data_IF_479598362486
#
_entry.id   IF_479598362486
#
_cell.length_a   1.000
_cell.length_b   1.000
_cell.length_c   1.000
_cell.angle_alpha   90.00
_cell.angle_beta   90.00
_cell.angle_gamma   90.00
#
_symmetry.space_group_name_H-M   'P 1'
#
loop_
_entity.id
_entity.type
_entity.pdbx_description
1 polymer ?
#
# COMPACT_ATOMS: atom_id res chain seq x y z
N UNK A 1 62.29 53.61 -4.43
CA UNK A 1 62.76 52.85 -3.47
C UNK A 1 61.76 51.50 -3.27
N UNK A 2 61.88 50.86 -4.17
CA UNK A 2 61.94 49.36 -4.72
C UNK A 2 61.41 48.37 -3.26
N UNK A 3 60.93 47.56 -3.59
CA UNK A 3 61.26 46.57 -4.74
C UNK A 3 59.60 45.82 -4.85
N UNK A 4 59.34 45.62 -6.38
CA UNK A 4 59.55 44.48 -7.48
C UNK A 4 59.43 42.88 -6.35
N UNK A 5 58.62 42.05 -7.01
CA UNK A 5 58.96 41.69 -8.81
C UNK A 5 56.78 40.90 -8.28
N UNK A 6 56.10 40.29 -9.56
CA UNK A 6 55.70 39.38 -9.64
C UNK A 6 55.95 38.74 -11.12
N UNK A 7 55.03 37.26 -11.11
CA UNK A 7 54.85 36.49 -11.92
C UNK A 7 55.38 35.32 -12.49
N UNK A 8 55.52 34.24 -13.32
CA UNK A 8 54.73 34.10 -14.58
C UNK A 8 53.43 33.59 -14.75
N UNK A 9 52.88 33.45 -15.95
CA UNK A 9 52.27 32.87 -16.88
C UNK A 9 52.87 32.13 -17.59
N UNK A 10 51.97 30.83 -17.98
CA UNK A 10 52.39 29.73 -18.62
C UNK A 10 50.70 29.58 -19.56
N UNK A 11 50.44 30.15 -21.10
CA UNK A 11 49.99 29.50 -21.80
C UNK A 11 50.46 28.46 -22.86
N UNK A 12 49.43 27.56 -23.16
CA UNK A 12 49.90 26.16 -23.91
C UNK A 12 48.60 25.90 -24.73
N UNK A 13 48.45 25.96 -26.01
CA UNK A 13 47.74 25.59 -26.87
C UNK A 13 47.96 24.20 -27.08
N UNK A 14 46.78 23.32 -27.49
CA UNK A 14 47.21 22.22 -28.67
C UNK A 14 45.92 21.37 -28.67
N UNK A 15 46.11 21.25 -30.09
CA UNK A 15 45.25 21.24 -31.18
C UNK A 15 44.56 19.92 -30.88
N UNK A 16 42.87 19.81 -31.56
CA UNK A 16 42.12 18.81 -32.28
C UNK A 16 43.07 17.13 -32.49
N UNK A 17 42.54 16.34 -32.14
CA UNK A 17 42.72 15.19 -32.63
C UNK A 17 40.84 14.77 -32.60
N UNK A 18 40.01 13.95 -33.54
CA UNK A 18 38.88 13.36 -33.76
C UNK A 18 39.28 11.64 -33.55
N UNK A 19 39.60 11.07 -32.84
CA UNK A 19 39.46 9.58 -33.09
C UNK A 19 37.61 9.19 -33.12
N UNK A 20 37.74 9.12 -34.37
CA UNK A 20 36.21 7.89 -34.96
C UNK A 20 36.96 6.74 -35.00
N UNK A 21 36.27 5.70 -33.36
CA UNK A 21 36.39 4.54 -33.57
C UNK A 21 34.80 3.77 -34.35
N UNK A 22 34.80 3.56 -35.39
CA UNK A 22 33.56 2.38 -36.37
C UNK A 22 34.03 1.24 -35.65
N UNK A 23 33.75 0.43 -34.96
CA UNK A 23 33.24 -0.60 -34.44
C UNK A 23 31.83 -1.07 -34.72
N UNK A 24 31.62 -1.95 -36.24
CA UNK A 24 30.13 -2.85 -36.15
C UNK A 24 31.22 -3.50 -35.24
N UNK A 25 30.08 -4.69 -34.56
CA UNK A 25 29.96 -6.02 -34.80
C UNK A 25 29.44 -6.77 -33.06
N UNK A 26 28.29 -7.29 -33.67
CA UNK A 26 27.76 -8.49 -33.17
C UNK A 26 27.93 -8.63 -31.36
N UNK A 27 26.79 -9.03 -31.05
CA UNK A 27 25.99 -9.63 -29.36
C UNK A 27 26.94 -10.94 -29.40
N UNK A 28 27.49 -11.54 -28.67
CA UNK A 28 27.78 -12.47 -28.13
C UNK A 28 26.65 -12.68 -27.34
N UNK A 29 25.54 -14.21 -27.42
CA UNK A 29 24.57 -14.72 -26.56
C UNK A 29 25.46 -15.55 -25.28
N UNK A 30 25.53 -14.61 -24.25
CA UNK A 30 26.26 -15.54 -22.61
C UNK A 30 25.29 -16.46 -22.24
N UNK A 31 25.54 -17.81 -22.07
CA UNK A 31 24.79 -18.91 -21.63
C UNK A 31 24.21 -19.06 -20.44
N UNK A 32 23.05 -19.38 -20.27
CA UNK A 32 22.59 -19.91 -19.08
C UNK A 32 23.57 -20.86 -18.23
N UNK A 33 23.96 -20.00 -17.25
CA UNK A 33 24.27 -21.07 -16.12
C UNK A 33 23.55 -21.38 -15.05
N UNK A 34 23.20 -23.01 -15.00
CA UNK A 34 22.70 -23.13 -13.92
C UNK A 34 22.96 -22.87 -12.51
N UNK A 35 22.10 -21.98 -11.78
CA UNK A 35 22.25 -21.76 -10.53
C UNK A 35 21.88 -23.04 -9.60
N UNK A 36 22.80 -23.18 -8.67
CA UNK A 36 22.68 -24.44 -7.67
C UNK A 36 21.32 -24.15 -7.35
N UNK A 37 21.08 -25.12 -6.63
CA UNK A 37 19.90 -25.19 -5.97
C UNK A 37 20.10 -24.94 -4.38
N UNK A 38 19.75 -24.33 -3.37
CA UNK A 38 20.03 -23.62 -1.65
C UNK A 38 18.93 -24.59 -1.57
N UNK A 39 19.04 -25.83 -0.48
CA UNK A 39 18.06 -26.24 0.19
C UNK A 39 17.73 -25.06 1.68
N UNK A 40 16.94 -24.70 1.48
CA UNK A 40 16.04 -23.58 2.66
C UNK A 40 15.80 -24.86 3.53
N UNK A 41 16.12 -24.95 4.98
CA UNK A 41 15.05 -25.98 6.04
C UNK A 41 14.49 -25.34 6.04
N UNK A 42 13.02 -25.67 6.30
CA UNK A 42 11.39 -25.40 6.37
C UNK A 42 11.73 -25.20 8.26
N UNK A 43 11.18 -24.32 8.85
CA UNK A 43 10.83 -23.98 9.60
C UNK A 43 9.41 -23.94 9.92
N UNK A 44 8.49 -24.96 10.58
CA UNK A 44 7.22 -24.68 10.68
C UNK A 44 6.01 -23.55 11.02
N UNK A 45 5.60 -22.92 9.98
CA UNK A 45 4.88 -21.64 10.49
C UNK A 45 3.19 -22.68 10.51
N UNK A 46 2.67 -22.08 11.08
CA UNK A 46 0.97 -22.38 11.80
C UNK A 46 0.16 -22.12 11.28
N UNK A 47 -0.25 -22.92 10.45
CA UNK A 47 -1.54 -22.81 9.55
C UNK A 47 -2.55 -21.81 9.77
N UNK A 48 -2.79 -20.26 9.57
CA UNK A 48 -4.35 -20.05 9.81
C UNK A 48 -5.11 -20.07 8.34
N UNK A 49 -6.10 -20.85 8.44
CA UNK A 49 -7.11 -21.39 7.01
C UNK A 49 -7.76 -20.22 6.71
N UNK A 50 -7.94 -19.22 5.99
CA UNK A 50 -8.55 -18.04 5.22
C UNK A 50 -9.48 -17.99 4.78
N UNK A 51 -10.01 -19.32 4.45
CA UNK A 51 -10.66 -20.04 3.10
C UNK A 51 -12.58 -19.45 3.66
N UNK A 52 -12.84 -19.90 4.93
CA UNK A 52 -14.01 -19.72 5.29
C UNK A 52 -14.75 -18.40 5.29
N UNK A 53 -13.80 -17.25 5.43
CA UNK A 53 -14.69 -15.71 5.63
C UNK A 53 -14.94 -15.17 3.72
N UNK A 54 -14.60 -15.78 2.72
CA UNK A 54 -15.44 -15.04 1.55
C UNK A 54 -16.60 -15.39 1.41
N UNK A 55 -17.30 -16.42 1.58
CA UNK A 55 -18.69 -16.02 1.18
C UNK A 55 -20.00 -15.07 2.31
N UNK A 56 -19.21 -15.50 3.60
CA UNK A 56 -20.47 -14.77 4.56
C UNK A 56 -20.25 -13.00 4.17
N UNK A 57 -18.98 -12.54 3.91
CA UNK A 57 -18.95 -11.09 3.85
C UNK A 57 -19.83 -10.48 2.60
N UNK A 58 -20.21 -11.20 1.22
CA UNK A 58 -20.90 -10.91 0.33
C UNK A 58 -22.12 -10.33 0.49
N UNK A 59 -22.60 -10.66 1.57
CA UNK A 59 -24.20 -10.70 1.94
C UNK A 59 -24.39 -9.31 2.66
N UNK A 60 -23.39 -9.53 3.47
CA UNK A 60 -23.47 -8.13 4.97
C UNK A 60 -22.96 -6.86 4.07
N UNK A 61 -21.66 -6.83 3.07
CA UNK A 61 -21.66 -5.66 2.31
C UNK A 61 -23.00 -5.12 1.16
N UNK A 62 -23.97 -6.20 0.62
CA UNK A 62 -25.07 -6.49 -0.32
C UNK A 62 -25.91 -5.04 0.42
N UNK A 63 -26.38 -5.38 1.79
CA UNK A 63 -27.52 -4.50 3.07
C UNK A 63 -27.09 -3.25 3.03
N UNK A 64 -25.93 -2.92 3.29
CA UNK A 64 -25.06 -1.62 3.60
C UNK A 64 -25.42 -0.57 1.74
N UNK A 65 -25.30 -1.36 1.04
CA UNK A 65 -25.37 -0.74 -0.34
C UNK A 65 -26.97 -0.47 -0.36
N UNK A 66 -27.78 -1.11 -0.60
CA UNK A 66 -29.26 -0.96 -0.57
C UNK A 66 -30.37 0.18 0.12
N UNK A 67 -29.90 0.54 1.22
CA UNK A 67 -30.51 1.79 2.27
C UNK A 67 -30.36 3.20 1.95
N UNK A 68 -29.64 2.97 0.53
CA UNK A 68 -29.50 4.52 -0.35
C UNK A 68 -30.43 5.01 -1.02
N UNK A 69 -31.35 4.04 -1.73
CA UNK A 69 -31.97 4.40 -2.78
C UNK A 69 -33.32 4.34 -2.33
N UNK A 70 -33.66 4.97 -1.59
CA UNK A 70 -35.14 5.32 -1.07
C UNK A 70 -35.16 7.16 -1.12
N UNK A 71 -35.32 7.90 -1.87
CA UNK A 71 -35.66 9.35 -1.91
C UNK A 71 -36.48 9.22 -0.76
N UNK A 72 -35.99 9.85 0.80
CA UNK A 72 -36.71 10.44 1.48
C UNK A 72 -35.74 11.84 2.05
N UNK A 73 -36.57 13.17 2.63
CA UNK A 73 -35.78 14.21 2.78
C UNK A 73 -34.77 14.28 4.13
N UNK A 74 -33.73 14.82 3.61
CA UNK A 74 -32.56 14.72 4.71
C UNK A 74 -33.12 15.41 5.57
N UNK A 75 -33.40 14.43 6.97
CA UNK A 75 -33.52 14.82 8.19
C UNK A 75 -32.20 14.90 8.55
N UNK A 76 -31.51 15.82 8.90
CA UNK A 76 -30.37 15.68 9.72
C UNK A 76 -29.35 14.65 10.62
N UNK A 77 -28.67 13.74 10.15
CA UNK A 77 -28.18 12.62 11.17
C UNK A 77 -27.78 13.98 12.53
N UNK A 78 -27.80 13.27 13.70
CA UNK A 78 -26.91 14.10 14.39
C UNK A 78 -25.97 13.75 14.31
N UNK A 79 -25.02 14.77 14.57
CA UNK A 79 -23.28 14.41 14.30
C UNK A 79 -23.11 14.11 16.02
N UNK A 80 -22.97 12.79 16.08
CA UNK A 80 -22.28 12.07 16.66
C UNK A 80 -21.08 11.77 17.08
N UNK A 81 -20.46 12.76 18.44
CA UNK A 81 -19.09 13.29 18.22
C UNK A 81 -18.16 11.83 18.39
N UNK A 82 -16.81 11.56 17.68
CA UNK A 82 -16.65 10.98 17.33
C UNK A 82 -15.40 9.86 18.69
N UNK A 83 -15.89 9.11 19.27
CA UNK A 83 -15.26 7.82 20.51
C UNK A 83 -14.30 8.27 20.65
N UNK A 84 -13.90 8.98 21.53
CA UNK A 84 -12.12 8.68 22.06
C UNK A 84 -11.69 7.46 23.09
N UNK A 85 -12.86 6.53 22.81
CA UNK A 85 -12.44 5.47 23.74
C UNK A 85 -11.00 4.86 23.79
N UNK A 86 -10.51 4.52 22.37
CA UNK A 86 -9.48 4.01 22.20
C UNK A 86 -8.18 5.18 22.00
N UNK A 87 -8.34 6.02 21.76
CA UNK A 87 -7.15 6.76 22.17
C UNK A 87 -6.62 7.31 22.88
N UNK A 88 -7.50 7.24 24.30
CA UNK A 88 -7.09 7.38 25.30
C UNK A 88 -7.01 6.14 26.36
N UNK A 89 -7.08 4.93 25.93
CA UNK A 89 -6.09 3.60 26.46
C UNK A 89 -5.12 3.85 26.21
N UNK A 90 -4.11 3.61 27.35
CA UNK A 90 -2.81 3.02 28.36
C UNK A 90 -2.47 2.03 28.43
N UNK A 91 -3.30 0.87 28.04
CA UNK A 91 -2.69 -0.36 28.54
C UNK A 91 -3.67 -0.98 27.80
N UNK A 92 -3.08 -2.79 27.18
CA UNK A 92 -3.71 -3.37 26.69
C UNK A 92 -5.47 -3.92 26.95
N UNK A 93 -5.16 -4.09 28.53
CA UNK A 93 -6.81 -4.48 29.16
C UNK A 93 -7.63 -3.10 28.80
N UNK A 94 -7.96 -1.79 28.95
CA UNK A 94 -8.11 -0.59 28.67
C UNK A 94 -8.72 -1.09 26.99
N UNK A 95 -7.99 -1.06 25.71
CA UNK A 95 -7.79 -1.24 24.77
C UNK A 95 -9.26 -2.12 24.06
N UNK A 96 -8.58 -3.13 24.60
CA UNK A 96 -9.47 -4.15 24.31
C UNK A 96 -11.54 -4.53 25.29
N UNK A 97 -10.98 -3.95 26.75
CA UNK A 97 -12.35 -3.25 26.93
C UNK A 97 -13.21 -2.27 26.31
N UNK A 98 -12.19 -1.59 25.59
CA UNK A 98 -12.88 -0.40 24.84
C UNK A 98 -13.62 -1.51 23.70
N UNK A 99 -13.28 -2.43 23.07
CA UNK A 99 -14.08 -2.80 22.11
C UNK A 99 -15.36 -3.70 22.64
N UNK A 100 -15.37 -3.90 23.87
CA UNK A 100 -16.93 -3.93 24.51
C UNK A 100 -17.41 -3.42 24.70
N UNK A 101 -17.08 -1.90 25.08
CA UNK A 101 -18.05 -0.87 25.40
C UNK A 101 -18.71 -0.55 23.85
N UNK A 102 -17.96 -0.11 22.92
CA UNK A 102 -18.05 0.27 21.79
C UNK A 102 -19.18 -0.47 21.43
N UNK A 103 -19.37 -2.04 20.94
CA UNK A 103 -19.68 -2.81 20.59
C UNK A 103 -21.48 -2.62 21.70
N UNK A 104 -21.42 -2.63 22.67
CA UNK A 104 -22.44 -2.28 23.80
C UNK A 104 -23.42 -0.78 23.55
N UNK A 105 -22.42 0.20 23.16
CA UNK A 105 -23.08 1.03 22.81
C UNK A 105 -23.66 1.69 21.72
N UNK A 106 -23.65 0.32 20.78
CA UNK A 106 -23.78 0.41 19.24
C UNK A 106 -23.44 1.17 18.27
N UNK A 107 -22.19 1.43 18.41
CA UNK A 107 -21.28 2.33 17.82
C UNK A 107 -20.37 1.22 17.10
N UNK A 108 -20.29 -0.08 17.21
CA UNK A 108 -19.35 -0.51 16.34
C UNK A 108 -20.12 -2.05 16.29
N UNK A 109 -20.03 -2.45 14.80
CA UNK A 109 -20.45 -3.77 14.89
C UNK A 109 -19.94 -5.29 15.21
N UNK A 110 -20.49 -6.39 15.69
CA UNK A 110 -19.64 -7.21 16.55
C UNK A 110 -18.90 -8.03 15.80
N UNK A 111 -18.94 -8.17 14.38
CA UNK A 111 -18.18 -8.94 13.32
C UNK A 111 -16.96 -7.89 12.76
N UNK A 112 -17.00 -6.55 13.43
CA UNK A 112 -16.55 -5.40 13.04
C UNK A 112 -14.96 -5.70 14.16
N UNK A 113 -15.49 -5.91 15.21
CA UNK A 113 -14.80 -5.59 16.72
C UNK A 113 -14.34 -7.03 16.52
N UNK A 114 -14.88 -7.89 16.22
CA UNK A 114 -14.32 -9.80 16.02
C UNK A 114 -13.10 -9.63 15.25
N UNK A 115 -12.71 -8.61 14.29
CA UNK A 115 -12.00 -8.53 13.51
C UNK A 115 -10.42 -8.02 13.68
N UNK A 116 -11.04 -6.94 14.77
CA UNK A 116 -10.00 -5.74 15.56
C UNK A 116 -9.33 -6.48 16.17
N UNK A 117 -10.38 -7.63 17.63
CA UNK A 117 -9.59 -8.37 18.02
C UNK A 117 -8.82 -8.95 17.41
N UNK A 118 -8.67 -9.70 16.30
CA UNK A 118 -7.91 -11.20 15.75
C UNK A 118 -6.89 -10.28 15.49
N UNK A 119 -7.14 -9.02 14.68
CA UNK A 119 -5.97 -7.99 14.03
C UNK A 119 -4.75 -7.48 14.94
N UNK A 120 -5.58 -7.40 16.51
CA UNK A 120 -4.95 -6.99 16.96
C UNK A 120 -3.76 -8.24 17.87
N UNK A 121 -4.47 -9.61 17.92
CA UNK A 121 -4.05 -10.51 18.65
C UNK A 121 -2.80 -10.99 17.38
N UNK A 122 -2.69 -11.24 16.11
CA UNK A 122 -2.15 -11.33 15.05
C UNK A 122 -0.76 -10.43 15.22
N UNK A 123 -0.75 -8.89 15.07
CA UNK A 123 -0.11 -8.02 15.23
C UNK A 123 0.90 -7.91 16.10
N UNK A 124 0.42 -7.93 17.26
CA UNK A 124 0.69 -8.11 18.24
C UNK A 124 2.26 -9.09 18.33
N UNK A 125 1.37 -10.35 18.49
CA UNK A 125 2.14 -11.77 18.26
C UNK A 125 3.38 -11.10 17.64
N UNK A 126 3.03 -11.09 15.91
CA UNK A 126 4.02 -10.85 15.52
C UNK A 126 5.25 -9.34 15.38
N UNK A 127 4.68 -8.48 16.27
CA UNK A 127 5.75 -7.72 16.76
C UNK A 127 6.34 -8.18 17.83
N UNK A 128 6.28 -8.86 18.42
CA UNK A 128 6.37 -9.48 19.65
C UNK A 128 7.88 -10.33 19.03
N UNK A 129 7.24 -11.14 18.21
CA UNK A 129 8.51 -12.27 17.64
C UNK A 129 9.19 -11.63 16.89
N UNK A 130 9.51 -10.51 16.76
CA UNK A 130 10.80 -9.79 15.70
C UNK A 130 11.76 -9.72 17.00
N UNK A 131 11.24 -9.63 18.07
CA UNK A 131 12.73 -9.33 19.18
C UNK A 131 12.71 -7.60 19.21
N UNK A 132 12.02 -7.17 19.09
CA UNK A 132 12.09 -5.70 19.39
C UNK A 132 11.79 -4.96 20.15
N UNK A 133 13.12 -4.34 21.31
CA UNK A 133 12.61 -4.04 22.56
C UNK A 133 11.77 -3.11 23.02
N UNK A 134 11.61 -2.72 22.11
CA UNK A 134 9.98 -1.77 22.19
C UNK A 134 9.22 -2.41 21.82
N UNK A 135 8.79 -3.41 21.37
CA UNK A 135 7.88 -3.89 20.92
C UNK A 135 6.20 -3.75 21.65
N UNK A 136 6.24 -3.90 23.47
CA UNK A 136 5.11 -3.52 23.57
C UNK A 136 4.38 -2.17 23.54
N UNK A 137 5.19 -1.09 23.54
CA UNK A 137 5.04 0.39 23.26
C UNK A 137 4.86 0.39 21.75
N UNK A 138 5.64 -0.31 20.92
CA UNK A 138 5.15 -0.14 19.46
C UNK A 138 3.55 -0.39 18.99
N UNK A 139 2.80 -1.94 19.80
CA UNK A 139 1.79 -2.33 19.51
C UNK A 139 0.84 -1.44 20.18
N UNK A 140 1.01 -1.42 21.33
CA UNK A 140 -0.01 -0.31 21.92
C UNK A 140 -0.28 0.98 21.33
N UNK A 141 0.92 1.78 20.96
CA UNK A 141 0.96 3.41 20.14
C UNK A 141 -0.31 2.52 18.66
N UNK A 142 0.52 1.64 17.72
CA UNK A 142 0.42 1.45 16.54
C UNK A 142 -1.36 1.07 16.29
N UNK A 143 -1.57 -0.29 17.06
CA UNK A 143 -2.97 -0.20 17.73
C UNK A 143 -4.07 0.46 18.44
N UNK A 144 -3.43 1.42 19.55
CA UNK A 144 -4.26 2.23 19.63
C UNK A 144 -5.07 3.72 17.95
N UNK A 145 -3.81 3.85 17.53
CA UNK A 145 -4.69 4.36 16.21
C UNK A 145 -5.23 4.23 15.72
N UNK A 146 -5.07 2.70 15.21
CA UNK A 146 -5.42 1.95 14.43
C UNK A 146 -6.85 1.68 14.77
N UNK A 147 -7.45 0.98 15.89
CA UNK A 147 -8.86 0.93 16.71
C UNK A 147 -9.47 2.40 16.31
N UNK A 148 -9.03 3.56 16.82
CA UNK A 148 -9.59 4.74 16.70
C UNK A 148 -10.25 5.57 15.48
N UNK A 149 -9.26 5.17 14.01
CA UNK A 149 -9.32 5.15 13.05
C UNK A 149 -10.21 4.15 12.63
N UNK A 150 -10.23 2.98 12.91
CA UNK A 150 -11.59 1.96 12.51
C UNK A 150 -12.83 2.16 13.01
N UNK A 151 -12.66 2.71 14.24
CA UNK A 151 -13.98 2.77 14.83
C UNK A 151 -14.79 4.34 14.06
N UNK A 152 -13.95 5.02 13.49
CA UNK A 152 -13.91 6.44 12.44
C UNK A 152 -14.65 6.28 11.56
N UNK A 153 -13.77 5.35 10.81
CA UNK A 153 -14.53 4.55 9.25
C UNK A 153 -16.00 4.23 9.70
N UNK A 154 -15.71 3.10 10.68
CA UNK A 154 -17.55 2.59 10.80
C UNK A 154 -18.36 3.79 11.32
N UNK A 155 -18.22 4.99 12.07
CA UNK A 155 -19.35 5.91 12.24
C UNK A 155 -19.67 6.55 11.23
N UNK A 156 -18.61 7.10 9.98
CA UNK A 156 -18.36 7.97 9.07
C UNK A 156 -17.43 7.24 7.81
N UNK A 157 -18.30 6.26 7.27
CA UNK A 157 -17.27 5.68 6.31
C UNK A 157 -17.04 6.66 5.02
N UNK A 158 -15.81 6.52 4.71
CA UNK A 158 -14.76 7.57 3.54
C UNK A 158 -15.31 6.90 2.46
N UNK A 159 -15.94 7.50 1.27
CA UNK A 159 -16.35 7.37 0.04
C UNK A 159 -14.68 7.37 -0.53
N UNK A 160 -14.27 6.73 -1.46
CA UNK A 160 -13.59 6.74 -2.37
C UNK A 160 -13.52 6.98 -3.39
N UNK A 161 -13.31 7.86 -3.94
CA UNK A 161 -13.17 8.91 -5.55
C UNK A 161 -12.43 8.03 -6.52
N UNK A 162 -12.81 7.85 -8.23
CA UNK A 162 -12.05 7.32 -9.14
C UNK A 162 -10.81 7.41 -8.76
N UNK A 163 -10.23 8.21 -8.53
CA UNK A 163 -9.19 8.73 -7.95
C UNK A 163 -8.74 9.36 -6.58
N UNK A 164 -8.51 8.70 -5.83
CA UNK A 164 -7.64 9.02 -4.96
C UNK A 164 -6.40 9.26 -4.55
N UNK A 165 -6.35 10.94 -3.69
CA UNK A 165 -5.09 11.50 -3.50
C UNK A 165 -4.97 10.71 -1.93
N UNK A 166 -3.66 10.47 -1.14
CA UNK A 166 -3.34 10.15 -0.20
C UNK A 166 -3.52 10.88 0.99
N UNK A 167 -4.65 10.81 1.94
CA UNK A 167 -4.73 12.09 2.80
C UNK A 167 -3.76 12.05 4.20
N UNK A 168 -3.34 13.47 4.00
CA UNK A 168 -2.05 13.44 4.48
C UNK A 168 -1.87 14.54 5.86
N UNK A 169 -3.31 15.19 6.09
CA UNK A 169 -3.55 16.39 6.83
C UNK A 169 -5.21 16.39 7.01
N UNK A 170 -6.07 16.80 8.16
CA UNK A 170 -5.31 16.63 9.25
C UNK A 170 -4.47 15.77 10.39
N UNK A 171 -4.56 14.50 9.56
CA UNK A 171 -4.30 13.29 10.27
C UNK A 171 -3.60 12.56 8.96
N UNK A 172 -2.11 12.16 9.15
CA UNK A 172 -1.61 11.87 7.97
C UNK A 172 -1.68 10.41 8.25
N UNK A 173 -2.55 10.30 7.46
CA UNK A 173 -2.72 8.42 7.35
C UNK A 173 -1.82 7.91 6.25
N UNK A 174 -0.97 8.77 5.01
CA UNK A 174 0.36 8.04 4.67
C UNK A 174 1.14 7.50 6.07
N UNK A 175 1.58 8.37 6.54
CA UNK A 175 2.58 8.04 7.93
C UNK A 175 2.11 6.99 8.88
N UNK A 176 0.48 7.24 9.18
CA UNK A 176 0.25 5.94 9.94
C UNK A 176 0.33 4.54 9.55
N UNK A 177 0.03 4.30 7.86
CA UNK A 177 -0.03 3.23 7.44
C UNK A 177 1.55 2.83 7.29
N UNK A 178 2.86 3.57 7.27
CA UNK A 178 4.13 3.18 7.16
C UNK A 178 4.85 2.91 8.98
N UNK A 179 4.26 3.45 9.46
CA UNK A 179 4.55 3.69 10.79
C UNK A 179 3.69 1.82 11.68
N UNK A 180 2.72 1.75 11.29
CA UNK A 180 2.01 0.84 11.56
C UNK A 180 2.17 -0.57 10.82
N UNK A 181 2.76 -0.52 9.31
CA UNK A 181 3.84 -1.74 8.79
C UNK A 181 5.26 -2.28 9.69
N UNK A 182 5.98 -0.66 9.28
CA UNK A 182 7.41 -0.93 9.46
C UNK A 182 8.27 -2.03 10.45
N UNK A 183 7.51 -1.99 12.18
CA UNK A 183 8.03 -3.50 12.86
C UNK A 183 7.77 -4.51 12.19
N UNK A 184 6.73 -4.83 11.17
CA UNK A 184 6.93 -6.26 10.47
C UNK A 184 7.69 -6.65 9.25
N UNK A 185 8.24 -5.67 9.32
CA UNK A 185 9.43 -5.47 8.20
C UNK A 185 10.51 -5.96 8.95
N UNK A 186 11.68 -7.25 8.50
CA UNK A 186 12.69 -7.44 8.74
C UNK A 186 13.45 -6.73 7.50
N UNK A 187 14.14 -5.60 8.16
CA UNK A 187 15.02 -4.92 6.92
C UNK A 187 16.30 -5.15 6.35
N UNK A 188 17.05 -6.01 7.45
CA UNK A 188 17.96 -6.66 7.24
C UNK A 188 18.05 -7.56 6.35
N UNK A 189 16.76 -8.33 6.30
CA UNK A 189 16.97 -8.93 5.81
C UNK A 189 15.56 -9.14 4.68
N UNK A 190 15.94 -8.05 3.96
CA UNK A 190 14.63 -7.31 3.15
C UNK A 190 15.71 -7.26 1.83
N UNK A 191 15.53 -6.98 0.48
CA UNK A 191 16.39 -7.05 -0.69
C UNK A 191 15.77 -5.70 -1.51
N UNK A 192 16.33 -4.72 -2.38
CA UNK A 192 16.13 -3.70 -3.46
C UNK A 192 16.51 -4.22 -4.03
N UNK A 193 15.82 -5.33 -5.78
CA UNK A 193 17.07 -5.14 -6.43
C UNK A 193 16.94 -4.26 -7.58
N UNK A 194 17.80 -4.31 -8.53
CA UNK A 194 18.37 -3.54 -9.58
C UNK A 194 18.18 -1.77 -9.07
N UNK A 195 18.58 -1.23 -7.65
CA UNK A 195 18.22 -0.23 -7.44
C UNK A 195 18.22 1.35 -7.80
N UNK A 196 19.46 1.22 -8.80
CA UNK A 196 19.61 1.80 -10.30
C UNK A 196 18.44 2.61 -10.91
N UNK A 197 17.88 1.42 -11.20
CA UNK A 197 16.46 1.95 -12.32
C UNK A 197 15.29 2.64 -11.75
N UNK A 198 15.61 2.63 -10.36
CA UNK A 198 14.53 3.41 -9.64
C UNK A 198 15.44 5.40 -9.87
N UNK A 199 16.54 5.54 -9.79
CA UNK A 199 16.78 6.39 -10.22
C UNK A 199 16.65 7.09 -11.44
N UNK A 200 16.54 5.47 -12.49
CA UNK A 200 16.01 6.39 -13.98
C UNK A 200 15.27 6.77 -14.17
N UNK A 201 13.83 5.82 -13.54
CA UNK A 201 12.26 6.26 -13.49
C UNK A 201 12.10 7.46 -12.91
N UNK A 202 12.91 8.28 -11.66
CA UNK A 202 12.67 9.34 -11.14
C UNK A 202 13.43 10.06 -12.66
N UNK A 203 14.15 9.94 -13.35
CA UNK A 203 14.70 10.77 -14.16
C UNK A 203 13.62 11.06 -15.49
N UNK A 204 12.66 9.75 -15.41
CA UNK A 204 12.02 10.02 -16.13
C UNK A 204 10.75 10.57 -16.43
N UNK A 205 10.54 10.60 -15.05
CA UNK A 205 9.18 11.48 -14.32
C UNK A 205 9.48 12.58 -14.58
N UNK A 206 11.09 13.31 -13.99
CA UNK A 206 11.05 14.49 -14.23
C UNK A 206 11.06 15.11 -15.82
N UNK A 207 11.41 14.00 -16.41
CA UNK A 207 10.96 14.80 -18.45
C UNK A 207 9.74 14.66 -18.34
N UNK A 208 8.59 14.54 -17.22
CA UNK A 208 7.18 14.81 -18.28
C UNK A 208 6.94 13.29 -18.36
N UNK A 209 7.61 12.26 -18.40
CA UNK A 209 7.54 10.87 -19.28
C UNK A 209 6.16 10.11 -18.03
N UNK A 210 5.03 9.43 -18.58
CA UNK A 210 4.62 8.07 -17.18
C UNK A 210 5.80 6.77 -17.28
N UNK A 211 5.65 6.63 -16.09
CA UNK A 211 5.89 4.90 -15.52
C UNK A 211 4.80 4.44 -15.09
N UNK A 212 4.82 2.99 -16.23
CA UNK A 212 3.61 2.15 -15.29
C UNK A 212 4.70 1.03 -15.05
N UNK A 213 4.48 0.84 -13.65
CA UNK A 213 5.48 -0.65 -12.88
C UNK A 213 4.02 -2.02 -13.19
N UNK A 214 4.48 -2.76 -13.93
CA UNK A 214 3.77 -3.97 -14.52
C UNK A 214 4.03 -5.13 -13.17
N UNK A 215 3.33 -5.77 -12.29
CA UNK A 215 3.51 -6.03 -10.86
C UNK A 215 2.87 -7.72 -10.26
N UNK A 216 3.46 -8.30 -9.81
CA UNK A 216 2.52 -9.26 -9.15
C UNK A 216 1.87 -8.78 -7.96
N UNK A 217 1.47 -9.48 -7.20
CA UNK A 217 0.72 -8.66 -5.74
C UNK A 217 0.86 -9.93 -4.64
N UNK A 218 1.03 -9.60 -3.47
CA UNK A 218 0.92 -10.65 -2.38
C UNK A 218 0.48 -10.06 -0.92
N UNK A 219 0.32 -9.35 -0.58
CA UNK A 219 -0.50 -8.76 0.39
C UNK A 219 -1.49 -7.34 0.31
N UNK A 220 -2.39 -7.00 0.98
CA UNK A 220 -3.07 -6.15 0.83
C UNK A 220 -2.31 -4.64 1.19
N UNK A 221 -1.00 -5.15 1.79
CA UNK A 221 0.15 -3.92 2.61
C UNK A 221 1.21 -3.87 1.51
N UNK A 222 1.32 -4.32 0.29
CA UNK A 222 2.17 -4.24 -0.89
C UNK A 222 2.66 -2.79 -0.76
N UNK A 223 1.53 -1.64 -1.02
CA UNK A 223 1.85 -0.20 -1.29
C UNK A 223 2.51 0.37 -0.59
N UNK A 224 2.40 -0.38 0.77
CA UNK A 224 3.64 0.09 1.85
C UNK A 224 4.50 -0.27 1.98
N UNK A 225 4.49 -1.64 1.74
CA UNK A 225 5.81 -2.31 1.55
C UNK A 225 6.49 -1.58 1.13
N UNK A 226 6.27 -1.27 -0.07
CA UNK A 226 6.86 -0.80 -1.53
C UNK A 226 7.85 0.51 -1.18
N UNK A 227 6.96 1.20 -0.51
CA UNK A 227 6.98 2.84 0.25
C UNK A 227 8.12 2.66 0.99
N UNK A 228 8.07 1.88 2.08
CA UNK A 228 8.92 1.59 3.45
C UNK A 228 10.26 1.16 2.35
N UNK A 229 10.35 0.35 1.77
CA UNK A 229 11.69 -0.20 0.64
C UNK A 229 12.54 0.95 0.27
N UNK A 230 11.76 1.66 -0.60
CA UNK A 230 11.97 2.68 -1.06
C UNK A 230 12.21 3.97 -0.35
N UNK A 231 11.91 4.42 1.00
CA UNK A 231 11.34 5.41 1.54
C UNK A 231 12.80 6.25 1.57
N UNK A 232 14.09 5.36 1.86
CA UNK A 232 15.55 6.30 1.98
C UNK A 232 16.07 6.99 0.67
N UNK A 233 15.89 6.26 0.22
CA UNK A 233 16.52 6.20 -2.02
C UNK A 233 15.41 7.05 -2.72
N UNK A 234 14.31 6.29 -3.07
CA UNK A 234 13.45 7.19 -4.16
C UNK A 234 12.20 7.37 -2.92
N UNK A 235 12.13 8.55 -1.76
CA UNK A 235 10.72 9.30 -1.34
C UNK A 235 9.87 9.92 -2.36
N UNK A 236 10.61 10.49 -3.07
CA UNK A 236 9.50 10.51 -4.31
C UNK A 236 8.75 9.50 -5.25
N UNK A 237 9.30 8.62 -5.31
CA UNK A 237 8.65 7.59 -5.40
C UNK A 237 7.53 6.50 -4.52
N UNK A 238 8.15 6.96 -3.38
CA UNK A 238 7.41 6.41 -2.07
C UNK A 238 6.38 6.83 -1.33
N UNK A 239 5.95 8.22 -1.89
CA UNK A 239 5.01 9.02 -1.84
C UNK A 239 4.28 8.94 -2.73
N UNK A 240 4.55 9.15 -4.05
CA UNK A 240 3.73 9.81 -5.22
C UNK A 240 3.15 8.62 -6.17
N UNK A 241 3.57 7.47 -5.83
CA UNK A 241 2.97 6.18 -6.69
C UNK A 241 1.76 5.76 -6.58
N UNK A 242 0.90 5.95 -7.95
CA UNK A 242 -0.46 5.67 -8.11
C UNK A 242 -0.70 4.28 -7.64
N UNK A 243 -1.53 3.56 -6.72
CA UNK A 243 -1.92 1.76 -6.74
C UNK A 243 -3.19 1.92 -7.44
N UNK A 244 -3.45 1.29 -8.54
CA UNK A 244 -4.56 0.52 -9.20
C UNK A 244 -4.93 -0.61 -7.91
N UNK A 245 -6.13 -0.05 -6.92
CA UNK A 245 -6.70 -0.83 -6.21
C UNK A 245 -8.07 -1.16 -6.23
N UNK A 246 -7.87 -2.85 -6.06
CA UNK A 246 -9.63 -3.33 -5.75
C UNK A 246 -10.04 -3.48 -4.86
N UNK A 247 -11.42 -3.74 -4.49
CA UNK A 247 -12.92 -3.97 -3.82
C UNK A 247 -12.64 -3.69 -2.33
N UNK A 248 -11.71 -4.82 -1.98
CA UNK A 248 -11.54 -5.37 -0.79
C UNK A 248 -10.70 -3.93 0.55
N UNK A 249 -9.98 -3.51 -0.29
CA UNK A 249 -9.22 -2.65 0.56
C UNK A 249 -9.65 -0.89 0.40
N UNK A 250 -10.77 -0.82 -0.50
CA UNK A 250 -11.30 0.41 -0.56
C UNK A 250 -13.36 0.35 0.01
N UNK A 251 -13.36 -1.05 0.49
CA UNK A 251 -14.31 -1.56 1.30
C UNK A 251 -13.96 -2.02 2.71
N UNK A 252 -13.22 -2.68 2.76
CA UNK A 252 -13.49 -3.51 4.12
C UNK A 252 -12.32 -2.10 5.45
N UNK A 253 -13.76 -1.77 6.43
CA UNK A 253 -13.28 -0.99 7.35
C UNK A 253 -11.71 -0.86 7.88
N UNK A 254 -11.32 -2.06 7.95
CA UNK A 254 -10.20 -2.77 8.59
C UNK A 254 -9.09 -2.37 7.51
N UNK A 255 -9.09 -2.12 6.45
CA UNK A 255 -8.43 -2.07 5.63
C UNK A 255 -8.38 -0.36 5.10
N UNK A 256 -9.58 0.13 5.13
CA UNK A 256 -9.79 1.65 4.78
C UNK A 256 -8.97 2.72 5.00
N UNK A 257 -8.70 2.65 6.47
CA UNK A 257 -7.37 3.72 7.13
C UNK A 257 -6.16 3.66 6.11
N UNK A 258 -5.75 2.68 5.89
CA UNK A 258 -3.98 2.53 5.41
C UNK A 258 -4.37 3.06 3.47
N UNK A 259 -5.35 2.41 3.32
CA UNK A 259 -5.88 2.97 1.70
C UNK A 259 -6.31 3.98 1.66
N UNK A 260 -6.80 5.13 2.66
CA UNK A 260 -6.97 6.40 3.10
C UNK A 260 -5.51 7.48 2.64
N UNK A 261 -4.33 6.87 3.52
CA UNK A 261 -2.88 7.39 2.72
C UNK A 261 -2.40 6.98 2.20
N UNK A 262 -3.01 6.69 0.67
CA UNK A 262 -2.24 6.23 -0.47
C UNK A 262 -2.70 6.58 -1.71
N UNK A 263 -2.20 6.84 -2.97
CA UNK A 263 -2.70 7.67 -3.56
C UNK A 263 -3.43 6.43 -4.92
N UNK A 264 -4.72 6.20 -4.80
CA UNK A 264 -5.57 5.08 -6.11
C UNK A 264 -6.33 5.65 -6.69
N UNK A 265 -5.91 4.56 -8.11
CA UNK A 265 -7.03 4.53 -8.76
C UNK A 265 -8.02 3.55 -8.40
N UNK A 266 -9.15 3.36 -8.01
CA UNK A 266 -10.02 2.89 -7.26
C UNK A 266 -10.60 1.47 -8.74
N UNK A 267 -10.71 0.67 -8.71
CA UNK A 267 -11.05 -0.35 -9.69
C UNK A 267 -11.85 -1.87 -9.02
N UNK A 268 -12.93 -1.55 -9.69
CA UNK A 268 -13.50 -2.97 -9.16
C UNK A 268 -12.99 -3.98 -9.82
N UNK A 269 -12.29 -5.44 -9.64
CA UNK A 269 -11.64 -6.36 -10.20
C UNK A 269 -12.58 -6.98 -11.25
N UNK A 270 -12.32 -7.78 -12.59
CA UNK A 270 -13.29 -8.79 -12.95
C UNK A 270 -12.94 -9.87 -12.25
N UNK A 271 -12.48 -10.17 -11.14
CA UNK A 271 -12.34 -11.68 -10.86
C UNK A 271 -14.00 -11.48 -10.05
N UNK A 272 -14.41 -10.30 -9.63
CA UNK A 272 -15.19 -10.35 -8.06
C UNK A 272 -16.40 -9.12 -8.97
N UNK A 273 -15.99 -9.14 -10.52
CA UNK A 273 -17.48 -8.42 -10.76
C UNK A 273 -18.66 -9.02 -10.60
N UNK A 274 -18.88 -10.30 -10.82
CA UNK A 274 -20.17 -10.53 -10.90
C UNK A 274 -20.72 -11.36 -9.39
N UNK A 275 -19.64 -11.22 -8.22
CA UNK A 275 -20.12 -12.25 -6.99
C UNK A 275 -21.34 -11.60 -6.45
N UNK A 276 -21.89 -10.46 -6.78
CA UNK A 276 -23.25 -10.14 -6.93
C UNK A 276 -23.63 -9.58 -8.23
N UNK A 277 -24.20 -10.36 -8.74
CA UNK A 277 -24.81 -9.69 -10.16
C UNK A 277 -25.55 -8.74 -10.58
N UNK A 278 -26.31 -8.17 -9.62
CA UNK A 278 -26.99 -6.80 -8.81
C UNK A 278 -26.27 -5.32 -9.33
N UNK A 279 -24.82 -5.59 -8.86
CA UNK A 279 -23.99 -4.83 -8.76
C UNK A 279 -23.01 -5.07 -9.85
N UNK A 280 -22.89 -5.45 -10.80
CA UNK A 280 -21.87 -5.67 -11.67
C UNK A 280 -21.94 -4.29 -12.41
N UNK A 281 -23.63 -4.11 -13.05
CA UNK A 281 -23.33 -2.41 -13.85
C UNK A 281 -22.66 -1.46 -13.59
N UNK A 282 -23.13 -1.32 -11.81
CA UNK A 282 -22.31 -0.23 -11.26
C UNK A 282 -20.94 -0.20 -11.38
N UNK A 283 -20.47 -1.13 -10.79
CA UNK A 283 -19.11 -1.88 -10.90
C UNK A 283 -18.17 -1.10 -11.74
N UNK A 284 -18.76 -1.78 -13.57
CA UNK A 284 -18.43 -1.38 -14.23
C UNK A 284 -18.50 0.46 -14.80
N UNK A 285 -19.80 0.86 -14.54
CA UNK A 285 -19.56 2.29 -14.03
C UNK A 285 -18.59 3.12 -13.77
N UNK A 286 -18.39 2.46 -12.31
CA UNK A 286 -17.34 2.93 -11.47
C UNK A 286 -15.85 2.66 -12.14
N UNK A 287 -15.63 1.60 -13.08
CA UNK A 287 -14.47 1.26 -13.55
C UNK A 287 -14.21 1.98 -14.35
N UNK A 288 -15.50 2.54 -15.23
CA UNK A 288 -15.84 3.21 -16.59
C UNK A 288 -15.17 4.86 -16.65
N UNK A 289 -15.52 5.03 -15.35
CA UNK A 289 -14.73 6.81 -14.03
C UNK A 289 -13.53 6.57 -13.52
N UNK A 290 -12.75 5.75 -12.98
CA UNK A 290 -11.46 5.35 -13.07
C UNK A 290 -10.44 4.97 -14.49
N UNK A 291 -10.94 4.97 -15.27
CA UNK A 291 -10.44 4.69 -16.46
C UNK A 291 -10.22 5.78 -16.86
N UNK A 292 -11.33 6.66 -17.18
CA UNK A 292 -11.14 8.45 -17.58
C UNK A 292 -10.19 9.03 -16.55
N UNK A 293 -10.32 8.59 -15.32
CA UNK A 293 -9.45 9.64 -14.57
C UNK A 293 -7.95 9.22 -14.58
N UNK A 294 -7.49 8.02 -14.73
CA UNK A 294 -6.41 7.77 -15.38
C UNK A 294 -5.70 7.98 -16.54
N UNK A 295 -6.71 8.42 -17.52
CA UNK A 295 -6.40 8.56 -18.77
C UNK A 295 -6.04 9.93 -18.70
N UNK A 296 -6.35 11.06 -18.23
CA UNK A 296 -6.35 12.49 -17.70
C UNK A 296 -5.36 12.67 -16.97
N UNK A 297 -5.23 11.48 -16.06
CA UNK A 297 -3.74 11.73 -15.19
C UNK A 297 -2.46 11.51 -16.54
N UNK A 298 -2.83 10.54 -17.02
CA UNK A 298 -1.73 9.89 -17.99
C UNK A 298 -1.30 11.29 -18.80
N UNK A 299 -2.10 11.75 -19.42
CA UNK A 299 -2.42 13.11 -20.57
C UNK A 299 -1.32 14.58 -19.48
N UNK A 300 -1.87 14.07 -18.27
CA UNK A 300 -0.94 15.53 -17.39
C UNK A 300 0.49 14.60 -17.40
N UNK A 301 0.66 14.11 -17.59
CA UNK A 301 2.52 13.37 -17.55
C UNK A 301 2.72 13.39 -15.81
N UNK A 302 3.94 12.84 -15.62
CA UNK A 302 4.70 12.52 -14.40
C UNK A 302 4.04 11.91 -13.79
N UNK A 303 3.68 10.80 -14.05
CA UNK A 303 3.02 9.92 -13.50
C UNK A 303 3.21 8.48 -13.25
N UNK A 304 3.77 7.85 -12.39
CA UNK A 304 3.69 6.54 -11.91
C UNK A 304 2.85 6.01 -11.31
N UNK A 305 2.43 4.59 -11.98
CA UNK A 305 1.54 3.64 -11.73
C UNK A 305 2.18 2.47 -11.55
N UNK A 306 1.41 1.76 -10.48
CA UNK A 306 1.45 0.65 -10.19
C UNK A 306 0.46 -0.25 -10.54
N UNK A 307 0.39 -1.24 -10.93
CA UNK A 307 -0.67 -2.28 -11.54
C UNK A 307 -0.19 -3.78 -11.62
N UNK A 308 -0.84 -4.55 -10.68
CA UNK A 308 -1.19 -6.15 -10.31
C UNK A 308 -2.14 -6.60 -11.32
N UNK A 309 -1.38 -6.82 -12.88
CA UNK A 309 -2.31 -7.74 -13.80
C UNK A 309 -3.23 -9.02 -13.68
N UNK A 310 -2.29 -9.50 -12.94
CA UNK A 310 -3.27 -10.94 -12.12
C UNK A 310 -4.87 -10.49 -12.04
N UNK A 311 -5.01 -9.17 -11.21
CA UNK A 311 -6.10 -9.38 -10.89
C UNK A 311 -6.76 -9.43 -9.18
N UNK A 312 -5.36 -9.77 -8.89
CA UNK A 312 -5.16 -10.40 -7.21
C UNK A 312 -4.66 -11.05 -6.56
N UNK A 313 -3.93 -11.27 -5.31
CA UNK A 313 -2.97 -12.03 -4.76
C UNK A 313 -2.44 -13.20 -5.31
N UNK A 314 -0.84 -13.61 -5.07
CA UNK A 314 -0.36 -14.71 -5.90
C UNK A 314 -0.90 -16.01 -4.40
N UNK A 315 -0.95 -16.46 -4.82
CA UNK A 315 -1.15 -18.44 -3.92
C UNK A 315 -0.30 -19.19 -4.00
N UNK A 316 -0.51 -20.14 -3.01
CA UNK A 316 0.83 -20.93 -3.06
C UNK A 316 0.32 -22.40 -3.92
N UNK A 317 1.37 -23.12 -4.76
CA UNK A 317 0.79 -23.76 -5.37
C UNK A 317 0.09 -25.26 -4.62
N UNK A 318 -1.09 -25.69 -4.61
CA UNK A 318 -1.76 -26.44 -4.21
C UNK A 318 -0.84 -28.16 -3.64
N UNK A 319 -0.06 -27.91 -4.33
CA UNK A 319 0.90 -29.75 -3.95
C UNK A 319 2.12 -29.29 -3.36
N UNK A 320 2.84 -27.98 -3.90
CA UNK A 320 4.73 -28.03 -3.45
C UNK A 320 4.67 -26.87 -2.15
N UNK A 321 3.19 -25.97 -2.15
CA UNK A 321 3.01 -25.04 -1.26
C UNK A 321 4.25 -23.80 -1.32
N UNK A 322 4.57 -23.58 -2.86
CA UNK A 322 5.62 -22.46 -3.30
C UNK A 322 4.77 -21.67 -3.58
N UNK A 323 5.16 -20.34 -3.31
CA UNK A 323 5.03 -19.02 -3.65
C UNK A 323 5.62 -18.31 -5.10
N UNK A 324 4.50 -18.25 -5.78
CA UNK A 324 4.82 -17.99 -7.31
C UNK A 324 4.28 -16.80 -7.96
N UNK A 325 4.66 -15.89 -8.59
CA UNK A 325 3.52 -14.61 -9.47
C UNK A 325 2.54 -15.73 -10.26
N UNK A 326 1.27 -15.34 -10.08
CA UNK A 326 -0.22 -15.60 -10.87
C UNK A 326 -0.05 -15.09 -11.91
#
# INVERSE_FOLDING_TARGET
>A
MSSTLPLPFFGGTCTKAAFSFSLKSSSPLVPFQRLQLFRSTSRTTTRIRSSLFHSLKAKATAELVQDKESGVVATGKPVVEHSRTFIEARSEQELLSGLRKEVDAGRLPPNVAAGMEEVYQNYRNAVFQSGDPAAVGVVLSNMTVAFDHWLLDVEDPFVFEPYHKALREPFDYYMFGQNYIRPLIDFRNSYVGNLSLFYEIEEKLKQGHNVVLISNHQTEADPIIISLLLEKTNPHIAENMIFVAGDRVITDPLCKPFSMGRNLLCVYSKKHMYDIPELAEMKRKANTRSLKEMALLLRGGSKIVWIAASGGRDRPDPFTEEWYPI
#
